data_IF_683822326497
#
_entry.id   IF_683822326497
#
_cell.length_a   1.000
_cell.length_b   1.000
_cell.length_c   1.000
_cell.angle_alpha   90.00
_cell.angle_beta   90.00
_cell.angle_gamma   90.00
#
_symmetry.space_group_name_H-M   'P 1'
#
loop_
_entity.id
_entity.type
_entity.pdbx_description
1 polymer ?
#
# COMPACT_ATOMS: atom_id res chain seq x y z
N UNK A 1 -21.87 55.83 26.87
CA UNK A 1 -20.82 55.06 26.26
C UNK A 1 -20.63 55.26 24.73
N UNK A 2 -19.41 55.23 24.70
CA UNK A 2 -18.95 56.16 23.09
C UNK A 2 -19.07 55.28 22.47
N UNK A 3 -19.99 55.72 21.03
CA UNK A 3 -20.18 54.79 19.90
C UNK A 3 -18.45 53.93 19.18
N UNK A 4 -17.33 54.95 19.47
CA UNK A 4 -16.22 54.21 19.22
C UNK A 4 -15.98 52.75 19.65
N UNK A 5 -16.03 52.80 20.47
CA UNK A 5 -15.97 51.70 21.49
C UNK A 5 -16.94 50.53 21.23
N UNK A 6 -18.13 50.40 20.84
CA UNK A 6 -18.96 49.55 19.92
C UNK A 6 -18.25 48.84 18.77
N UNK A 7 -18.19 49.49 18.02
CA UNK A 7 -17.77 49.18 16.58
C UNK A 7 -16.36 48.43 16.74
N UNK A 8 -15.27 48.82 18.23
CA UNK A 8 -14.14 48.27 18.13
C UNK A 8 -14.77 46.45 18.56
N UNK A 9 -15.62 46.57 19.66
CA UNK A 9 -16.09 45.39 20.27
C UNK A 9 -16.74 44.30 19.00
N UNK A 10 -17.37 44.81 18.21
CA UNK A 10 -18.27 44.42 17.09
C UNK A 10 -16.94 43.75 16.05
N UNK A 11 -16.00 44.73 16.22
CA UNK A 11 -14.52 44.42 14.70
C UNK A 11 -13.89 43.02 15.54
N UNK A 12 -13.58 43.24 17.14
CA UNK A 12 -13.20 42.18 17.94
C UNK A 12 -13.77 40.71 18.02
N UNK A 13 -15.15 40.63 17.95
CA UNK A 13 -16.06 39.67 17.78
C UNK A 13 -16.73 38.87 16.56
N UNK A 14 -16.45 39.67 15.40
CA UNK A 14 -16.24 39.15 14.36
C UNK A 14 -14.63 39.00 14.04
N UNK A 15 -13.69 39.17 14.29
CA UNK A 15 -12.76 38.48 14.26
C UNK A 15 -12.17 37.40 15.00
N UNK A 16 -12.76 37.27 15.59
CA UNK A 16 -12.82 35.52 16.50
C UNK A 16 -13.89 34.41 15.92
N UNK A 17 -15.07 34.86 15.31
CA UNK A 17 -15.98 34.01 14.64
C UNK A 17 -15.34 33.53 13.24
N UNK A 18 -14.84 34.03 12.64
CA UNK A 18 -13.08 33.67 11.75
C UNK A 18 -12.31 32.36 12.19
N UNK A 19 -11.90 32.47 13.41
CA UNK A 19 -10.54 31.66 13.76
C UNK A 19 -11.14 30.22 13.93
N UNK A 20 -12.60 30.01 14.28
CA UNK A 20 -13.37 28.80 14.83
C UNK A 20 -14.00 28.30 13.25
N UNK A 21 -13.21 28.22 12.09
CA UNK A 21 -13.46 27.09 11.53
C UNK A 21 -12.14 26.42 11.11
N UNK A 22 -12.50 25.36 12.09
CA UNK A 22 -11.63 24.16 12.72
C UNK A 22 -11.43 23.55 11.16
N UNK A 23 -10.10 23.39 11.42
CA UNK A 23 -9.55 22.67 10.76
C UNK A 23 -10.20 20.86 10.24
N UNK A 24 -11.21 21.17 9.35
CA UNK A 24 -11.52 19.56 8.76
C UNK A 24 -10.10 18.71 8.88
N UNK A 25 -10.18 18.20 10.13
CA UNK A 25 -8.79 17.11 9.55
C UNK A 25 -9.06 16.12 8.54
N UNK A 26 -8.52 16.33 7.57
CA UNK A 26 -9.28 15.65 5.93
C UNK A 26 -9.27 14.01 6.28
N UNK A 27 -10.33 13.16 7.31
CA UNK A 27 -9.84 11.68 7.16
C UNK A 27 -9.81 10.87 6.15
N UNK A 28 -8.19 10.53 6.44
CA UNK A 28 -7.71 9.65 5.28
C UNK A 28 -8.66 8.47 5.12
N UNK A 29 -8.25 8.60 3.05
CA UNK A 29 -9.44 8.19 2.73
C UNK A 29 -9.35 6.08 3.28
N UNK A 30 -10.01 5.65 3.99
CA UNK A 30 -10.18 4.18 4.91
C UNK A 30 -10.29 3.36 3.47
N UNK A 31 -9.66 3.84 1.92
CA UNK A 31 -10.03 2.42 1.17
C UNK A 31 -8.25 2.59 0.66
N UNK A 32 -8.25 1.44 -0.24
CA UNK A 32 -6.90 1.59 -1.11
C UNK A 32 -7.58 1.10 -2.53
N UNK A 33 -8.53 0.50 -2.98
CA UNK A 33 -9.10 0.28 -3.83
C UNK A 33 -10.81 0.90 -4.19
N UNK A 34 -10.87 1.41 -5.03
CA UNK A 34 -12.32 2.17 -5.72
C UNK A 34 -13.09 0.91 -6.29
N UNK A 35 -14.54 1.46 -5.74
CA UNK A 35 -15.33 0.29 -6.35
C UNK A 35 -15.37 -0.18 -8.02
N UNK A 36 -15.18 1.78 -8.62
CA UNK A 36 -14.66 1.67 -10.16
C UNK A 36 -13.41 0.86 -10.72
N UNK A 37 -12.49 0.63 -9.53
CA UNK A 37 -10.89 -0.19 -9.97
C UNK A 37 -11.31 -1.63 -9.05
N UNK A 38 -12.11 -1.61 -8.71
CA UNK A 38 -12.41 -3.22 -8.96
C UNK A 38 -13.33 -3.61 -9.81
N UNK A 39 -14.19 -2.87 -10.25
CA UNK A 39 -14.73 -3.40 -11.40
C UNK A 39 -13.99 -3.69 -12.61
N UNK A 40 -12.75 -3.23 -12.74
CA UNK A 40 -11.94 -3.11 -13.89
C UNK A 40 -11.69 -4.59 -14.22
N UNK A 41 -11.72 -5.60 -15.44
CA UNK A 41 -11.80 -6.82 -15.97
C UNK A 41 -10.40 -7.01 -15.52
N UNK A 42 -10.52 -8.27 -14.92
CA UNK A 42 -8.79 -9.05 -14.45
C UNK A 42 -8.01 -8.95 -15.41
N UNK A 43 -6.44 -9.18 -15.04
CA UNK A 43 -5.65 -9.67 -16.41
C UNK A 43 -5.89 -11.72 -16.57
N UNK A 44 -6.30 -11.54 -17.70
CA UNK A 44 -6.14 -13.30 -17.98
C UNK A 44 -4.45 -13.27 -18.37
N UNK A 45 -4.00 -13.93 -17.43
CA UNK A 45 -2.98 -14.56 -17.25
C UNK A 45 -2.53 -15.39 -17.82
N UNK A 46 -2.77 -15.46 -19.64
CA UNK A 46 -2.34 -16.93 -20.22
C UNK A 46 -0.94 -17.56 -19.78
N UNK A 47 -1.47 -18.44 -18.65
CA UNK A 47 -0.25 -19.40 -18.68
C UNK A 47 0.66 -20.07 -19.61
N UNK A 48 1.86 -19.16 -19.11
CA UNK A 48 2.23 -19.11 -20.59
C UNK A 48 2.88 -20.63 -20.23
N UNK A 49 2.99 -21.35 -20.69
CA UNK A 49 3.37 -22.95 -20.58
C UNK A 49 5.12 -22.67 -20.10
N UNK A 50 5.02 -22.83 -18.95
CA UNK A 50 6.56 -22.74 -18.41
C UNK A 50 7.35 -24.19 -19.62
N UNK A 51 7.36 -23.25 -20.58
CA UNK A 51 8.99 -24.02 -21.55
C UNK A 51 10.09 -24.31 -20.39
N UNK A 52 10.17 -25.45 -19.94
CA UNK A 52 11.21 -26.20 -19.48
C UNK A 52 12.77 -25.60 -20.66
N UNK A 53 13.05 -24.94 -19.96
CA UNK A 53 14.43 -24.27 -20.68
C UNK A 53 15.00 -25.99 -20.72
N UNK A 54 16.04 -25.91 -21.43
CA UNK A 54 16.90 -27.09 -21.47
C UNK A 54 18.05 -26.99 -20.21
N UNK A 55 18.22 -27.79 -19.38
CA UNK A 55 18.81 -27.79 -18.86
C UNK A 55 20.30 -28.23 -18.98
N UNK A 56 21.14 -27.19 -19.31
CA UNK A 56 22.41 -26.91 -19.72
C UNK A 56 23.00 -27.52 -18.31
N UNK A 57 23.64 -28.37 -18.60
CA UNK A 57 24.15 -29.38 -16.95
C UNK A 57 25.71 -28.58 -16.82
N UNK A 58 25.55 -27.31 -16.29
CA UNK A 58 26.95 -26.76 -15.86
C UNK A 58 26.48 -26.67 -14.33
N UNK A 59 26.88 -27.42 -13.56
CA UNK A 59 26.35 -27.81 -12.28
C UNK A 59 27.34 -26.61 -11.05
N UNK A 60 26.36 -25.14 -11.37
CA UNK A 60 27.36 -24.44 -9.89
C UNK A 60 25.83 -24.30 -9.16
N UNK A 61 25.41 -24.76 -8.15
CA UNK A 61 25.00 -24.82 -6.82
C UNK A 61 25.26 -22.66 -6.72
N UNK A 62 24.84 -22.03 -7.58
CA UNK A 62 24.34 -20.46 -7.36
C UNK A 62 23.33 -20.60 -6.50
N UNK A 63 23.28 -20.49 -5.14
CA UNK A 63 22.39 -20.60 -4.25
C UNK A 63 21.40 -18.91 -4.38
N UNK A 64 20.81 -18.98 -4.74
CA UNK A 64 19.89 -17.55 -5.43
C UNK A 64 19.79 -16.79 -4.28
N UNK A 65 20.15 -17.30 -3.03
CA UNK A 65 19.64 -16.58 -1.95
C UNK A 65 20.69 -15.88 -1.17
N UNK A 66 21.66 -15.08 -2.27
CA UNK A 66 23.09 -14.44 -1.80
C UNK A 66 22.51 -12.85 -2.42
N UNK A 67 21.30 -12.98 -3.60
CA UNK A 67 21.44 -11.94 -4.64
C UNK A 67 19.73 -11.53 -4.52
N UNK A 68 19.30 -11.73 -3.44
CA UNK A 68 17.54 -11.56 -3.46
C UNK A 68 17.56 -10.57 -2.51
N UNK A 69 16.93 -9.72 -3.06
CA UNK A 69 16.67 -7.93 -2.28
C UNK A 69 15.72 -8.57 -1.18
N UNK A 70 15.31 -7.04 -0.30
CA UNK A 70 14.55 -7.59 0.76
C UNK A 70 13.70 -8.62 1.07
N UNK A 71 13.12 -9.10 2.49
CA UNK A 71 12.01 -9.98 2.71
C UNK A 71 10.74 -8.84 2.56
N UNK A 72 10.01 -9.72 2.00
CA UNK A 72 7.98 -9.22 2.24
C UNK A 72 7.35 -10.34 3.24
N UNK A 73 6.91 -9.86 4.46
CA UNK A 73 6.11 -10.82 4.91
C UNK A 73 4.55 -10.31 4.95
N UNK A 74 3.65 -10.82 4.63
CA UNK A 74 2.51 -10.03 4.80
C UNK A 74 1.54 -10.65 5.61
N UNK A 75 2.22 -10.32 7.21
CA UNK A 75 0.91 -10.64 8.15
C UNK A 75 -0.77 -11.28 8.27
N UNK A 76 -1.44 -9.57 7.40
CA UNK A 76 -2.51 -9.59 7.20
C UNK A 76 -2.62 -9.03 5.96
N UNK A 77 -3.76 -9.00 5.13
CA UNK A 77 -4.26 -10.33 5.43
C UNK A 77 -4.25 -11.66 5.19
N UNK A 78 -4.69 -13.02 5.26
CA UNK A 78 -4.98 -14.01 5.42
C UNK A 78 -5.23 -15.00 4.13
N UNK A 79 -4.68 -14.85 3.46
CA UNK A 79 -5.25 -15.25 1.74
C UNK A 79 -5.91 -16.21 2.03
N UNK A 80 -6.27 -16.94 3.23
CA UNK A 80 -7.03 -18.26 3.33
C UNK A 80 -8.19 -17.71 3.67
N UNK A 81 -8.38 -16.45 3.41
CA UNK A 81 -9.54 -16.29 4.28
C UNK A 81 -10.53 -15.33 3.38
N UNK A 82 -11.88 -14.98 3.44
CA UNK A 82 -12.73 -14.09 2.88
C UNK A 82 -13.15 -13.16 3.97
N UNK A 83 -13.01 -11.93 3.79
CA UNK A 83 -13.64 -11.26 4.38
C UNK A 83 -14.98 -10.12 4.11
N UNK A 84 -15.96 -9.83 5.48
CA UNK A 84 -16.95 -9.27 4.91
C UNK A 84 -17.39 -7.86 5.49
N UNK A 85 -16.16 -8.03 5.97
CA UNK A 85 -16.12 -6.51 6.71
C UNK A 85 -14.59 -5.66 7.07
N UNK A 86 -14.68 -4.67 7.41
CA UNK A 86 -13.10 -4.04 7.37
C UNK A 86 -12.30 -4.65 7.55
N UNK A 87 -10.77 -4.32 6.81
CA UNK A 87 -9.62 -5.34 6.85
C UNK A 87 -8.56 -4.54 7.57
N UNK A 88 -7.68 -5.32 8.36
CA UNK A 88 -6.66 -4.65 8.65
C UNK A 88 -5.34 -5.24 7.68
N UNK A 89 -4.27 -4.87 7.64
CA UNK A 89 -3.71 -4.95 6.41
C UNK A 89 -2.17 -5.00 7.10
N UNK A 90 -1.43 -5.62 7.27
CA UNK A 90 0.06 -5.73 7.90
C UNK A 90 1.36 -6.11 7.69
N UNK A 91 2.17 -5.64 6.89
CA UNK A 91 2.99 -6.01 5.79
C UNK A 91 4.69 -5.68 6.11
N UNK A 92 5.45 -6.23 6.52
CA UNK A 92 7.01 -6.22 7.15
C UNK A 92 7.84 -6.29 6.36
N UNK A 93 8.57 -5.36 6.27
CA UNK A 93 9.57 -5.30 4.95
C UNK A 93 11.11 -5.53 6.19
N UNK A 94 11.63 -6.47 5.70
CA UNK A 94 13.47 -6.81 6.67
C UNK A 94 14.27 -7.03 5.61
N UNK A 95 15.22 -6.91 6.19
CA UNK A 95 16.94 -6.69 5.71
C UNK A 95 16.88 -8.41 5.27
N UNK A 96 17.17 -8.48 4.02
CA UNK A 96 17.94 -9.81 3.81
C UNK A 96 19.16 -9.91 4.66
N UNK A 97 19.51 -11.06 5.03
CA UNK A 97 20.84 -11.33 5.98
C UNK A 97 21.78 -11.15 4.63
N UNK A 98 21.93 -11.50 3.77
CA UNK A 98 22.91 -11.06 2.99
C UNK A 98 22.69 -10.10 1.85
N UNK A 99 21.79 -9.25 1.97
CA UNK A 99 21.33 -8.31 1.29
C UNK A 99 22.21 -6.55 2.29
N UNK A 100 20.99 -5.46 1.53
CA UNK A 100 21.61 -4.34 2.31
C UNK A 100 20.12 -3.54 2.60
N UNK A 101 20.08 -3.21 3.48
CA UNK A 101 18.89 -2.58 4.72
C UNK A 101 17.77 -1.91 3.73
N UNK A 102 16.44 -2.13 3.48
CA UNK A 102 15.30 -1.79 2.74
C UNK A 102 15.42 0.11 2.09
N UNK A 103 15.43 -0.10 1.18
CA UNK A 103 14.86 1.33 0.64
C UNK A 103 13.23 1.68 0.86
N UNK A 104 12.87 2.10 1.85
CA UNK A 104 11.29 2.01 2.02
C UNK A 104 10.74 3.33 0.59
N UNK A 105 11.94 4.19 0.11
CA UNK A 105 11.54 5.11 -0.56
C UNK A 105 10.76 4.42 -2.56
N UNK A 106 11.54 2.78 -2.71
CA UNK A 106 11.71 2.40 -3.84
C UNK A 106 10.17 1.28 -3.88
N UNK A 107 9.34 1.36 -2.48
CA UNK A 107 8.17 0.99 -2.59
C UNK A 107 7.30 1.08 -3.82
N UNK A 108 6.31 0.10 -4.64
CA UNK A 108 5.32 0.11 -5.07
C UNK A 108 4.18 -0.83 -4.84
N UNK A 109 3.31 -0.23 -4.38
CA UNK A 109 1.96 -1.52 -4.90
C UNK A 109 0.74 -1.39 -6.05
N UNK A 110 1.11 -2.49 -6.40
CA UNK A 110 0.02 -2.38 -7.48
C UNK A 110 -1.03 -3.05 -7.43
N UNK A 111 -2.28 -2.47 -7.80
CA UNK A 111 -3.45 -3.60 -8.31
C UNK A 111 -3.39 -4.20 -9.49
N UNK A 112 -3.47 -5.34 -9.47
CA UNK A 112 -3.08 -6.57 -10.79
C UNK A 112 -4.46 -6.52 -10.91
N UNK A 113 -4.71 -5.68 -12.44
CA UNK A 113 -6.02 -5.73 -13.26
C UNK A 113 -5.77 -5.67 -14.76
N UNK A 114 -6.23 -5.70 -15.60
CA UNK A 114 -6.06 -5.48 -17.29
C UNK A 114 -5.15 -4.48 -17.56
N UNK A 115 -5.39 -3.34 -16.78
CA UNK A 115 -3.94 -2.09 -16.54
C UNK A 115 -3.71 -2.23 -15.02
N UNK A 116 -2.66 -2.11 -14.78
CA UNK A 116 -1.99 -2.21 -13.32
C UNK A 116 -2.17 -0.35 -12.80
N UNK A 117 -2.91 -0.44 -11.58
CA UNK A 117 -2.94 0.80 -10.69
C UNK A 117 -2.45 0.97 -9.82
N UNK A 118 -1.53 1.99 -9.82
CA UNK A 118 -0.59 1.88 -8.70
C UNK A 118 -1.28 2.39 -7.41
N UNK A 119 -1.33 1.64 -6.00
CA UNK A 119 -1.50 2.36 -4.88
C UNK A 119 -0.85 2.94 -4.10
N UNK A 120 0.42 3.16 -5.01
CA UNK A 120 1.22 3.71 -3.58
C UNK A 120 1.23 4.89 -2.53
N UNK A 121 1.06 5.68 -3.65
CA UNK A 121 0.57 7.03 -2.87
C UNK A 121 -0.37 6.76 -1.67
N UNK A 122 -1.51 6.26 -2.06
CA UNK A 122 -2.62 5.51 -1.08
C UNK A 122 -1.81 4.76 0.02
N UNK A 123 -0.95 4.07 -0.02
CA UNK A 123 -0.49 3.49 1.09
C UNK A 123 0.67 3.86 2.14
N UNK A 124 1.12 4.85 1.09
CA UNK A 124 2.23 5.72 2.07
C UNK A 124 2.05 6.38 3.80
N UNK A 125 0.68 6.69 3.42
CA UNK A 125 0.61 7.12 4.96
C UNK A 125 0.11 6.23 6.20
N UNK A 126 0.34 4.58 5.59
CA UNK A 126 -0.14 3.92 6.61
C UNK A 126 1.10 3.16 6.89
N UNK A 127 2.62 3.74 6.10
CA UNK A 127 4.06 3.44 6.52
C UNK A 127 4.64 3.71 7.62
N UNK A 128 4.98 3.11 8.55
CA UNK A 128 5.61 3.30 10.14
C UNK A 128 6.92 2.45 9.52
N UNK A 129 7.95 3.05 9.43
CA UNK A 129 9.57 2.35 9.61
C UNK A 129 9.83 1.47 8.54
N UNK A 130 9.48 0.55 8.64
CA UNK A 130 9.56 -0.59 7.27
C UNK A 130 8.64 -1.29 7.38
N UNK A 131 7.40 -0.95 8.35
CA UNK A 131 5.92 -2.07 8.04
C UNK A 131 5.18 -0.70 7.31
N UNK A 132 3.95 -1.48 6.46
CA UNK A 132 2.89 -0.94 6.30
C UNK A 132 1.55 -1.05 7.73
N UNK A 133 1.01 -0.25 8.40
CA UNK A 133 0.23 -1.00 9.24
C UNK A 133 -0.99 -0.18 9.08
N UNK A 134 -1.96 -0.81 8.12
CA UNK A 134 -3.20 -0.12 8.06
C UNK A 134 -4.14 -0.86 8.80
N UNK A 135 -5.44 -0.36 9.37
CA UNK A 135 -6.86 -0.71 10.15
C UNK A 135 -7.91 -0.21 9.61
N UNK A 136 -9.17 -1.37 9.83
CA UNK A 136 -10.14 -1.14 9.16
C UNK A 136 -10.67 -0.45 7.64
N UNK A 137 -9.44 -0.69 6.63
CA UNK A 137 -9.71 -0.57 5.45
C UNK A 137 -10.88 -1.52 4.11
N UNK A 138 -11.69 -0.85 4.35
CA UNK A 138 -12.47 -0.83 3.29
C UNK A 138 -12.04 -1.82 1.69
N UNK A 139 -12.22 -2.47 1.26
CA UNK A 139 -12.43 -3.27 -0.06
C UNK A 139 -13.62 -3.73 -0.32
N UNK A 140 -13.75 -3.38 -1.78
CA UNK A 140 -14.90 -3.58 -2.66
C UNK A 140 -15.06 -5.18 -2.59
N UNK A 141 -16.12 -5.40 -2.71
CA UNK A 141 -16.39 -7.35 -3.16
C UNK A 141 -15.72 -8.38 -4.25
N UNK A 142 -15.60 -8.91 -4.00
CA UNK A 142 -14.54 -9.83 -4.97
C UNK A 142 -13.26 -10.16 -5.17
N UNK A 143 -12.43 -10.67 -5.57
CA UNK A 143 -10.98 -11.27 -5.40
C UNK A 143 -10.13 -9.83 -6.02
N UNK A 144 -8.87 -9.35 -5.22
CA UNK A 144 -8.07 -8.29 -5.35
C UNK A 144 -6.43 -9.06 -5.25
N UNK A 145 -5.93 -9.42 -6.55
CA UNK A 145 -4.54 -9.30 -6.54
C UNK A 145 -3.98 -8.55 -6.02
N UNK A 146 -3.40 -8.12 -5.27
CA UNK A 146 -1.41 -7.17 -4.68
C UNK A 146 -0.43 -7.28 -5.45
N UNK A 147 0.31 -6.68 -5.88
CA UNK A 147 1.75 -6.92 -6.24
C UNK A 147 2.10 -5.44 -5.20
N UNK A 148 3.54 -6.37 -4.84
CA UNK A 148 4.37 -5.43 -3.83
C UNK A 148 5.64 -5.26 -4.62
N UNK A 149 6.28 -4.28 -4.63
CA UNK A 149 8.04 -4.56 -5.11
C UNK A 149 8.67 -3.61 -3.93
N UNK A 150 9.82 -3.76 -4.07
CA UNK A 150 10.47 -3.02 -2.55
C UNK A 150 12.15 -3.69 -3.12
N UNK A 151 12.95 -2.55 -2.77
CA UNK A 151 13.97 -2.82 -3.26
C UNK A 151 14.66 -2.39 -1.77
N UNK A 152 16.31 -2.80 -1.92
CA UNK A 152 17.76 -2.64 -0.99
C UNK A 152 18.07 -1.36 -1.55
N UNK A 153 19.48 -0.74 -0.82
CA UNK A 153 19.83 -0.16 -1.23
C UNK A 153 20.95 -0.25 -2.26
N UNK A 154 21.03 -1.50 -2.81
CA UNK A 154 21.99 -2.17 -3.84
C UNK A 154 20.77 -1.87 -5.10
N UNK A 155 19.62 -1.77 -5.08
CA UNK A 155 18.47 -1.70 -5.91
C UNK A 155 18.12 -3.26 -6.16
N UNK A 156 18.61 -4.16 -5.67
CA UNK A 156 17.86 -5.58 -5.40
C UNK A 156 16.46 -5.89 -4.85
N UNK A 157 15.59 -5.92 -6.19
CA UNK A 157 14.25 -6.46 -6.17
C UNK A 157 13.87 -7.47 -6.05
N UNK A 158 12.94 -7.34 -4.73
CA UNK A 158 12.01 -8.24 -4.38
C UNK A 158 10.24 -8.04 -5.02
N UNK A 159 10.02 -9.13 -5.44
CA UNK A 159 8.43 -8.86 -5.81
C UNK A 159 7.63 -10.24 -5.66
N UNK A 160 6.06 -9.31 -4.72
CA UNK A 160 5.48 -10.62 -4.30
C UNK A 160 3.87 -9.84 -4.72
N UNK A 161 2.84 -10.76 -4.49
CA UNK A 161 1.82 -11.07 -4.62
C UNK A 161 0.75 -11.61 -3.88
N UNK A 162 0.30 -11.10 -3.68
CA UNK A 162 -1.41 -11.45 -2.23
C UNK A 162 -2.27 -10.74 -2.36
N UNK A 163 -3.15 -11.92 -2.34
CA UNK A 163 -5.11 -11.70 -2.38
C UNK A 163 -5.69 -11.85 -1.28
N UNK A 164 -6.48 -10.49 -1.71
CA UNK A 164 -7.70 -10.28 -0.40
C UNK A 164 -9.03 -10.53 -1.48
N UNK A 165 -9.63 -11.66 -0.88
CA UNK A 165 -10.96 -12.25 -1.08
C UNK A 165 -12.14 -11.10 -0.43
N UNK A 166 -13.66 -10.72 -0.47
CA UNK A 166 -13.94 -10.12 -0.13
C UNK A 166 -15.78 -10.68 -0.46
N UNK A 167 -16.16 -10.53 0.63
CA UNK A 167 -17.78 -11.34 -0.01
C UNK A 167 -18.54 -11.59 0.87
#
# INVERSE_FOLDING_TARGET
MNFKNIISFICFILFFIIVSQGWAESKKPNFWITEEEAALPERKILKAKKERLPRTDLAYPVSDESMAGPIINVEKPSQKKTYSDLIDVVIHFTKNPFGEPVDMKSLKVILLKLWDIDLTDRVRSFIKGTDIEASGLKFPEGEHEIEIRIKDQEEMETTMVFKVKVG
#
